data_IF_506805731565
#
_entry.id   IF_506805731565
#
_cell.length_a   1.000
_cell.length_b   1.000
_cell.length_c   1.000
_cell.angle_alpha   90.00
_cell.angle_beta   90.00
_cell.angle_gamma   90.00
#
_symmetry.space_group_name_H-M   'P 1'
#
loop_
_entity.id
_entity.type
_entity.pdbx_description
1 polymer ?
#
# COMPACT_ATOMS: atom_id res chain seq x y z
N UNK A 1 -12.34 1.18 17.72
CA UNK A 1 -12.45 0.14 16.85
C UNK A 1 -11.55 0.93 15.77
N UNK A 2 -10.67 0.52 15.25
CA UNK A 2 -9.93 1.47 14.02
C UNK A 2 -10.46 0.84 12.81
N UNK A 3 -11.40 1.69 11.96
CA UNK A 3 -11.84 1.10 10.81
C UNK A 3 -10.83 1.07 9.86
N UNK A 4 -10.23 0.07 9.90
CA UNK A 4 -9.27 -0.67 8.90
C UNK A 4 -9.70 -0.61 7.81
N UNK A 5 -9.06 0.34 6.67
CA UNK A 5 -9.95 -0.04 4.92
C UNK A 5 -9.09 -1.21 4.84
N UNK A 6 -9.47 -2.01 4.20
CA UNK A 6 -9.06 -3.22 3.36
C UNK A 6 -9.28 -3.50 1.76
N UNK A 7 -8.41 -3.33 0.60
CA UNK A 7 -9.14 -3.42 -0.58
C UNK A 7 -9.39 -4.88 -0.77
N UNK A 8 -10.19 -5.27 -1.62
CA UNK A 8 -10.88 -6.20 -2.00
C UNK A 8 -9.90 -6.54 -3.00
N UNK A 9 -10.29 -8.06 -3.65
CA UNK A 9 -9.26 -8.57 -4.08
C UNK A 9 -9.65 -7.86 -5.61
N UNK A 10 -10.63 -7.36 -6.06
CA UNK A 10 -10.98 -6.94 -7.11
C UNK A 10 -10.32 -5.47 -7.32
N UNK A 11 -10.57 -4.99 -6.85
CA UNK A 11 -9.93 -3.41 -6.59
C UNK A 11 -8.03 -3.78 -6.50
N UNK A 12 -8.15 -4.90 -6.53
CA UNK A 12 -6.10 -5.56 -6.23
C UNK A 12 -6.43 -5.58 -7.39
N UNK A 13 -6.82 -6.67 -8.41
CA UNK A 13 -6.93 -6.52 -9.35
C UNK A 13 -6.91 -5.24 -10.34
N UNK A 14 -7.12 -4.63 -10.46
CA UNK A 14 -7.70 -3.23 -11.28
C UNK A 14 -6.22 -2.54 -10.61
N UNK A 15 -5.33 -2.74 -9.79
CA UNK A 15 -4.71 -2.26 -9.16
C UNK A 15 -2.89 -3.18 -9.89
N UNK A 16 -3.39 -4.27 -10.02
CA UNK A 16 -1.99 -4.80 -10.50
C UNK A 16 -1.22 -4.42 -11.74
N UNK A 17 -1.91 -3.84 -12.61
CA UNK A 17 -1.35 -3.38 -13.94
C UNK A 17 0.06 -2.57 -13.50
N UNK A 18 -0.10 -1.70 -12.21
CA UNK A 18 0.57 -0.56 -11.76
C UNK A 18 1.85 -0.88 -10.96
N UNK A 19 1.77 -2.25 -10.58
CA UNK A 19 2.38 -2.82 -9.60
C UNK A 19 3.81 -2.80 -10.89
N UNK A 20 5.05 -2.32 -9.74
CA UNK A 20 6.48 -2.29 -10.19
C UNK A 20 6.95 -3.86 -9.98
N UNK A 21 7.36 -4.27 -11.77
CA UNK A 21 7.78 -5.65 -11.74
C UNK A 21 8.51 -6.29 -10.38
N UNK A 22 7.71 -7.48 -9.29
CA UNK A 22 8.83 -8.00 -8.63
C UNK A 22 9.82 -8.97 -9.32
N UNK A 23 10.86 -8.68 -8.31
CA UNK A 23 12.58 -9.23 -8.75
C UNK A 23 11.60 -10.78 -8.10
N UNK A 24 11.13 -11.39 -8.52
CA UNK A 24 11.16 -13.17 -8.16
C UNK A 24 10.96 -13.55 -6.60
N UNK A 25 10.23 -12.69 -5.76
CA UNK A 25 10.03 -12.84 -4.40
C UNK A 25 8.66 -12.96 -4.71
N UNK A 26 7.97 -13.75 -4.66
CA UNK A 26 6.40 -13.60 -4.13
C UNK A 26 6.76 -12.50 -2.66
N UNK A 27 5.22 -11.81 -3.17
CA UNK A 27 5.04 -10.48 -2.42
C UNK A 27 3.59 -10.88 -1.43
N UNK A 28 4.09 -10.94 -0.23
CA UNK A 28 3.64 -11.88 0.96
C UNK A 28 2.31 -10.80 1.69
N UNK A 29 2.32 -9.59 0.99
CA UNK A 29 1.85 -8.51 2.16
C UNK A 29 1.16 -7.41 0.86
N UNK A 30 1.48 -7.39 0.03
CA UNK A 30 1.08 -6.52 -0.91
C UNK A 30 -0.38 -5.61 -1.00
N UNK A 31 -1.91 -6.32 -0.37
CA UNK A 31 -3.00 -5.56 -0.22
C UNK A 31 -2.69 -4.88 1.07
N UNK A 32 -1.95 -6.06 2.40
CA UNK A 32 -2.29 -4.63 3.31
C UNK A 32 -1.12 -3.80 3.44
N UNK A 33 0.11 -3.62 2.54
CA UNK A 33 1.04 -2.28 2.26
C UNK A 33 0.18 -1.18 1.34
N UNK A 34 -0.94 -1.54 0.43
CA UNK A 34 -1.61 -0.58 -0.63
C UNK A 34 -3.14 -0.27 0.47
N UNK A 35 -3.42 -1.40 1.27
CA UNK A 35 -4.60 -0.57 1.73
C UNK A 35 -4.09 0.27 2.76
N UNK A 36 -2.97 0.02 3.52
CA UNK A 36 -2.25 1.24 4.30
C UNK A 36 -2.37 2.64 3.75
N UNK A 37 -1.75 2.31 2.46
CA UNK A 37 -0.92 3.58 1.76
C UNK A 37 -2.41 4.54 0.83
N UNK A 38 -3.88 3.47 1.08
CA UNK A 38 -4.82 4.42 0.43
C UNK A 38 -5.56 5.06 1.78
N UNK A 39 -5.74 4.10 2.66
CA UNK A 39 -5.80 4.56 4.31
C UNK A 39 -5.04 5.65 4.85
N UNK A 40 -4.13 5.96 4.47
CA UNK A 40 -3.27 7.18 5.07
C UNK A 40 -3.67 7.80 3.62
N UNK A 41 -3.71 8.32 2.58
CA UNK A 41 -3.90 9.15 1.60
C UNK A 41 -5.25 9.71 1.74
N UNK A 42 -6.47 8.47 2.17
CA UNK A 42 -7.67 9.03 1.59
C UNK A 42 -8.07 9.83 3.43
N UNK A 43 -7.23 9.60 4.46
CA UNK A 43 -7.79 10.43 5.80
C UNK A 43 -6.53 11.46 5.51
N UNK A 44 -5.79 11.86 4.93
CA UNK A 44 -4.94 12.61 4.63
C UNK A 44 -3.49 12.87 6.26
N UNK A 45 -3.74 11.38 6.59
CA UNK A 45 -2.93 11.71 8.00
C UNK A 45 -1.01 11.09 7.21
N UNK A 46 -0.25 11.33 8.04
CA UNK A 46 0.79 11.38 8.23
C UNK A 46 1.53 9.46 8.23
N UNK A 47 2.10 9.36 7.61
CA UNK A 47 2.94 8.10 7.30
C UNK A 47 3.15 7.47 8.49
N UNK A 48 3.30 7.96 9.88
CA UNK A 48 4.00 7.96 11.34
C UNK A 48 2.51 7.44 11.81
N UNK A 49 0.98 7.92 11.67
CA UNK A 49 -0.06 7.50 12.48
C UNK A 49 -0.79 5.98 11.34
N UNK A 50 -0.18 5.96 10.52
CA UNK A 50 -0.69 4.79 9.78
C UNK A 50 -0.47 3.65 10.73
N UNK A 51 -1.60 3.06 11.07
CA UNK A 51 -2.06 1.96 12.20
C UNK A 51 -0.83 0.86 11.78
N UNK A 52 -0.60 -0.04 13.06
CA UNK A 52 0.53 -1.32 12.43
C UNK A 52 -0.47 -2.31 11.62
N UNK A 53 -1.33 -2.18 12.04
CA UNK A 53 -2.05 -3.48 10.82
C UNK A 53 -1.40 -3.35 9.52
N UNK A 54 -1.05 -2.76 8.91
CA UNK A 54 -0.66 -2.13 7.86
C UNK A 54 0.54 -2.44 7.17
N UNK A 55 1.62 -2.79 8.79
CA UNK A 55 2.93 -3.15 8.58
C UNK A 55 3.75 -2.45 8.43
N UNK A 56 5.25 -1.94 8.32
CA UNK A 56 6.07 -1.07 8.75
C UNK A 56 5.99 0.15 8.15
N UNK A 57 5.92 1.75 8.91
CA UNK A 57 5.68 2.89 7.84
C UNK A 57 6.70 2.92 6.95
N UNK A 58 7.68 2.64 7.39
CA UNK A 58 8.70 2.79 6.23
C UNK A 58 8.42 1.92 5.07
N UNK A 59 7.82 0.90 5.07
CA UNK A 59 7.51 0.23 3.82
C UNK A 59 6.24 0.54 3.07
N UNK A 60 5.38 1.05 3.98
CA UNK A 60 4.59 2.06 3.31
C UNK A 60 4.94 2.95 2.39
N UNK A 61 6.13 3.92 2.78
CA UNK A 61 6.51 5.18 2.44
C UNK A 61 7.10 4.75 0.94
N UNK A 62 8.14 3.88 1.19
CA UNK A 62 8.72 3.45 0.20
C UNK A 62 8.23 2.86 -1.13
N UNK A 63 7.26 2.45 -0.59
CA UNK A 63 6.37 1.43 -1.68
C UNK A 63 5.65 2.59 -2.59
N UNK A 64 5.00 3.32 -1.64
CA UNK A 64 4.27 4.66 -2.26
C UNK A 64 5.04 5.84 -2.74
N UNK A 65 6.18 5.67 -2.62
CA UNK A 65 7.20 6.50 -3.73
C UNK A 65 7.90 5.76 -4.63
N UNK A 66 8.25 4.29 -4.32
CA UNK A 66 8.51 3.91 -6.00
C UNK A 66 7.13 3.41 -6.83
N UNK A 67 6.01 3.92 -6.49
CA UNK A 67 5.03 4.04 -6.92
C UNK A 67 4.64 5.49 -7.94
N UNK A 68 5.24 6.50 -7.34
CA UNK A 68 5.04 7.45 -7.90
C UNK A 68 6.00 7.94 -9.28
N UNK A 69 7.38 7.11 -8.89
CA UNK A 69 8.62 7.30 -9.57
C UNK A 69 8.56 6.39 -10.68
N UNK A 70 7.43 5.47 -10.63
CA UNK A 70 6.92 4.51 -12.17
C UNK A 70 6.20 5.23 -13.07
N UNK A 71 5.17 6.34 -12.28
CA UNK A 71 4.34 7.03 -13.41
C UNK A 71 4.76 7.88 -13.96
N UNK A 72 5.90 7.91 -14.28
CA UNK A 72 6.77 8.97 -15.37
C UNK A 72 7.37 7.78 -17.00
#
# INVERSE_FOLDING_TARGET
MSDLYWLTDEQMERLRPFFSKSHGKPRVDDRRVLSGIIFVNRNGLCWRDAPWEYGPRKTLYNRWKCWSSSSA
#
